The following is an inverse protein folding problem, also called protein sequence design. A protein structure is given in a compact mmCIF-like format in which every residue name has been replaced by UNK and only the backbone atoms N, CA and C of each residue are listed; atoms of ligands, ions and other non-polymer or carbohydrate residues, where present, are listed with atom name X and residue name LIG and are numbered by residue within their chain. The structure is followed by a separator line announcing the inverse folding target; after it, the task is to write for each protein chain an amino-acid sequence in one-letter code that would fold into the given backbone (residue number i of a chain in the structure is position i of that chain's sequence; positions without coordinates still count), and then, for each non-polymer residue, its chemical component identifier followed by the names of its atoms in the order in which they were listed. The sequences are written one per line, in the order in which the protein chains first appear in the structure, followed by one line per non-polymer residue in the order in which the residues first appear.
data_IF_516882288598
#
_entry.id   IF_516882288598
#
_cell.length_a   1.000
_cell.length_b   1.000
_cell.length_c   1.000
_cell.angle_alpha   90.00
_cell.angle_beta   90.00
_cell.angle_gamma   90.00
#
_symmetry.space_group_name_H-M   'P 1'
#
loop_
_entity.id
_entity.type
_entity.pdbx_description
1 polymer ?
#
# COMPACT_ATOMS: atom_id res chain seq x y z
N UNK A 1 -4.02 20.21 -15.08
CA UNK A 1 -3.77 19.49 -13.84
C UNK A 1 -2.96 17.80 -14.72
N UNK A 2 -1.28 17.70 -14.15
CA UNK A 2 -0.79 16.87 -14.94
C UNK A 2 -1.57 15.07 -14.01
N UNK A 3 -1.73 14.75 -14.85
CA UNK A 3 -2.34 13.38 -14.39
C UNK A 3 -1.01 12.27 -14.04
N UNK A 4 -0.58 11.86 -13.06
CA UNK A 4 0.14 11.24 -13.04
C UNK A 4 -0.45 9.71 -13.60
N UNK A 5 -0.01 9.94 -15.51
CA UNK A 5 -0.59 9.09 -15.98
C UNK A 5 -0.09 7.66 -15.71
N UNK A 6 1.08 7.39 -15.24
CA UNK A 6 1.91 6.26 -14.76
C UNK A 6 1.64 5.31 -14.13
N UNK A 7 1.48 4.17 -13.38
CA UNK A 7 1.10 3.38 -12.60
C UNK A 7 2.65 3.43 -11.57
N UNK A 8 3.77 3.59 -11.74
CA UNK A 8 4.90 4.63 -11.27
C UNK A 8 4.51 5.16 -10.16
N UNK A 9 3.73 6.44 -10.80
CA UNK A 9 3.81 7.70 -10.26
C UNK A 9 2.45 7.28 -9.21
N UNK A 10 0.99 6.85 -9.97
CA UNK A 10 0.18 6.45 -8.64
C UNK A 10 0.26 5.24 -7.63
N UNK A 11 1.60 4.26 -7.75
CA UNK A 11 2.21 3.61 -6.46
C UNK A 11 2.91 4.63 -5.49
N UNK A 12 3.37 5.34 -5.78
CA UNK A 12 4.39 6.69 -4.98
C UNK A 12 3.52 7.58 -4.26
N UNK A 13 2.27 8.12 -4.94
CA UNK A 13 1.38 8.53 -3.95
C UNK A 13 0.12 7.90 -2.97
N UNK A 14 0.44 6.56 -3.01
CA UNK A 14 0.01 5.76 -2.33
C UNK A 14 0.89 5.30 -1.63
N UNK A 15 1.95 5.49 -1.43
CA UNK A 15 3.29 4.68 -0.50
C UNK A 15 3.11 6.08 0.39
N UNK A 16 3.10 7.29 -0.18
CA UNK A 16 2.76 8.15 0.52
C UNK A 16 2.11 8.82 1.34
N UNK A 17 1.04 7.89 1.33
CA UNK A 17 -0.23 8.00 1.88
C UNK A 17 -0.59 7.75 3.40
N UNK A 18 -0.65 8.49 4.60
CA UNK A 18 -0.71 8.17 5.99
C UNK A 18 -1.52 6.85 6.35
N UNK A 19 -2.58 6.65 5.75
CA UNK A 19 -4.05 6.17 5.79
C UNK A 19 -3.29 4.17 5.47
N UNK A 20 -2.17 4.94 4.09
CA UNK A 20 -2.02 3.22 3.56
C UNK A 20 -0.80 2.26 4.78
N UNK A 21 -0.12 3.33 5.68
CA UNK A 21 0.53 3.61 6.19
C UNK A 21 -0.06 2.21 7.63
N UNK A 22 -1.10 2.91 7.82
CA UNK A 22 -2.07 2.07 9.00
C UNK A 22 -2.40 1.07 8.32
N UNK A 23 -2.81 1.13 7.43
CA UNK A 23 -3.08 -0.52 6.35
C UNK A 23 -2.51 -1.00 6.30
N UNK A 24 -0.98 -0.83 6.05
CA UNK A 24 0.17 -2.12 6.30
C UNK A 24 0.29 -2.44 7.86
N UNK A 25 0.35 -1.65 8.84
CA UNK A 25 0.49 -2.04 10.08
C UNK A 25 -0.70 -2.80 10.50
N UNK A 26 -2.07 -2.24 10.77
CA UNK A 26 -3.33 -3.58 10.47
C UNK A 26 -3.32 -4.88 9.80
N UNK A 27 -2.59 -4.74 8.59
CA UNK A 27 -2.18 -6.12 8.15
C UNK A 27 -1.38 -7.06 8.60
N UNK A 28 -0.04 -6.29 8.78
CA UNK A 28 1.10 -6.98 9.73
C UNK A 28 0.48 -7.52 10.72
N UNK A 29 -0.18 -6.72 12.08
CA UNK A 29 -0.54 -7.35 13.18
C UNK A 29 -1.67 -8.38 12.74
N UNK A 30 -2.41 -8.04 11.69
CA UNK A 30 -3.63 -9.01 11.66
C UNK A 30 -2.68 -10.42 11.26
N UNK A 31 -1.59 -10.78 10.57
CA UNK A 31 -0.62 -12.19 9.54
C UNK A 31 0.24 -12.33 10.72
N UNK A 32 0.75 -11.61 11.96
CA UNK A 32 1.62 -12.30 13.03
C UNK A 32 0.97 -12.27 14.04
N UNK A 33 -0.21 -11.97 14.19
CA UNK A 33 -1.00 -11.68 15.58
C UNK A 33 -0.52 -10.97 16.53
N UNK A 34 -0.29 -9.87 16.27
CA UNK A 34 0.12 -8.76 17.40
C UNK A 34 -1.37 -8.03 17.53
N UNK A 35 -0.63 -7.81 18.65
CA UNK A 35 -1.81 -6.60 19.46
C UNK A 35 -1.35 -4.97 19.17
N UNK A 36 -1.97 -3.81 19.37
CA UNK A 36 -1.70 -2.72 19.10
C UNK A 36 -1.31 -2.36 20.22
N UNK A 37 -0.43 -3.27 20.85
CA UNK A 37 0.06 -2.36 22.16
C UNK A 37 2.04 -2.97 21.68
N UNK A 38 1.82 -4.14 20.63
CA UNK A 38 3.07 -4.91 20.03
C UNK A 38 3.32 -3.87 19.11
N UNK A 39 2.83 -3.49 17.96
CA UNK A 39 2.88 -2.64 16.39
C UNK A 39 2.06 -1.01 16.66
N UNK A 40 2.46 -0.63 17.92
CA UNK A 40 1.33 0.79 16.91
C UNK A 40 1.63 0.92 15.66
N UNK A 41 0.40 1.90 15.37
CA UNK A 41 0.26 2.34 14.18
C UNK A 41 0.80 3.54 13.75
N UNK A 42 1.43 3.75 12.85
CA UNK A 42 2.58 4.22 12.31
C UNK A 42 4.03 3.88 12.39
N UNK A 43 4.16 2.87 12.67
CA UNK A 43 5.17 2.10 12.44
C UNK A 43 6.17 2.09 11.05
N UNK A 44 5.59 1.93 9.79
CA UNK A 44 5.69 1.98 8.51
C UNK A 44 6.13 3.22 8.24
N UNK A 45 6.78 3.44 7.12
CA UNK A 45 7.12 4.94 6.67
C UNK A 45 6.80 4.90 5.35
N UNK A 46 7.27 5.81 4.75
CA UNK A 46 6.92 6.20 3.17
C UNK A 46 7.82 4.65 2.57
N UNK A 47 9.07 4.45 3.01
CA UNK A 47 10.33 3.58 2.28
C UNK A 47 9.27 2.30 2.18
N UNK A 48 8.83 2.05 3.47
CA UNK A 48 8.25 0.97 3.64
C UNK A 48 6.92 0.41 3.00
N UNK A 49 5.93 0.97 2.80
CA UNK A 49 4.96 1.00 1.81
C UNK A 49 5.62 0.89 0.44
N UNK A 50 6.79 1.57 0.04
CA UNK A 50 7.16 2.04 -1.44
C UNK A 50 7.99 0.36 -1.29
N UNK A 51 8.74 -0.45 -0.63
CA UNK A 51 9.26 -1.49 -0.21
C UNK A 51 7.93 -2.72 -0.32
N UNK A 52 6.97 -2.40 0.22
CA UNK A 52 5.51 -3.62 0.46
C UNK A 52 4.87 -4.05 -1.14
N UNK A 53 4.58 -2.81 -1.78
CA UNK A 53 4.34 -2.40 -2.89
C UNK A 53 5.50 -3.13 -3.90
N UNK A 54 6.31 -3.32 -3.82
CA UNK A 54 7.64 -3.75 -5.09
C UNK A 54 7.52 -5.35 -4.85
N UNK A 55 7.81 -5.60 -3.42
CA UNK A 55 7.66 -6.75 -3.08
C UNK A 55 6.27 -7.29 -3.30
N UNK A 56 5.25 -6.89 -3.52
CA UNK A 56 4.08 -7.46 -3.46
C UNK A 56 3.75 -8.02 -5.32
N UNK A 57 4.00 -6.48 -5.77
CA UNK A 57 4.13 -6.81 -7.24
C UNK A 57 5.09 -7.97 -8.02
N UNK A 58 6.08 -7.99 -7.07
CA UNK A 58 7.73 -8.95 -7.69
C UNK A 58 7.86 -8.35 -8.07
N UNK A 59 8.36 -6.60 -8.47
CA UNK A 59 9.22 -5.99 -9.16
C UNK A 59 10.32 -5.34 -8.24
N UNK A 60 11.47 -5.00 -8.71
CA UNK A 60 12.63 -4.35 -8.29
C UNK A 60 12.12 -2.68 -8.04
N UNK A 61 11.71 -2.16 -9.01
CA UNK A 61 11.63 -0.92 -9.43
C UNK A 61 10.35 -0.47 -9.79
N UNK A 62 9.52 0.67 -9.38
CA UNK A 62 8.15 1.36 -9.66
C UNK A 62 8.17 1.37 -10.91
N UNK A 63 9.10 1.97 -11.61
CA UNK A 63 9.46 2.03 -13.16
C UNK A 63 8.49 0.97 -13.93
N UNK A 64 8.65 -0.62 -13.88
CA UNK A 64 8.35 -2.09 -14.18
C UNK A 64 7.21 -2.17 -13.88
N UNK A 65 6.28 -1.38 -13.06
CA UNK A 65 4.81 -1.02 -13.27
C UNK A 65 4.04 -0.85 -14.28
N UNK A 66 4.44 0.19 -15.06
CA UNK A 66 4.08 0.93 -16.20
C UNK A 66 4.16 -0.33 -17.36
N UNK A 67 5.41 -0.97 -17.46
CA UNK A 67 5.85 -1.91 -18.48
C UNK A 67 5.37 -3.38 -18.38
N UNK A 68 5.08 -3.80 -17.07
CA UNK A 68 4.52 -4.92 -16.44
C UNK A 68 3.03 -5.16 -16.03
N UNK A 69 2.02 -5.72 -16.72
CA UNK A 69 0.96 -5.58 -16.50
C UNK A 69 0.64 -6.70 -15.22
N UNK A 70 1.20 -7.45 -15.47
CA UNK A 70 0.98 -8.30 -14.03
C UNK A 70 1.24 -8.16 -12.46
N UNK A 71 2.28 -6.89 -12.81
CA UNK A 71 2.77 -5.94 -11.46
C UNK A 71 1.44 -5.17 -11.45
N UNK A 72 1.25 -4.55 -12.71
CA UNK A 72 -0.31 -3.47 -12.56
C UNK A 72 -1.54 -4.40 -11.93
N UNK A 73 -2.06 -5.36 -12.44
CA UNK A 73 -2.83 -5.83 -11.92
C UNK A 73 -2.77 -6.38 -10.49
N UNK A 74 -1.25 -6.81 -9.61
CA UNK A 74 -1.29 -6.50 -8.46
C UNK A 74 -1.41 -5.50 -7.86
N UNK A 75 -0.88 -4.12 -8.46
CA UNK A 75 -1.17 -3.09 -7.85
C UNK A 75 -2.62 -2.79 -7.47
N UNK A 76 -3.43 -2.76 -8.42
CA UNK A 76 -4.70 -2.88 -8.51
C UNK A 76 -5.68 -3.42 -7.14
N UNK A 77 -4.96 -4.88 -7.54
CA UNK A 77 -5.78 -5.41 -6.37
C UNK A 77 -5.09 -5.00 -4.86
N UNK A 78 -4.35 -4.38 -4.96
CA UNK A 78 -3.08 -3.75 -3.09
C UNK A 78 -4.36 -2.85 -2.98
N UNK A 79 -4.63 -1.87 -4.00
CA UNK A 79 -5.48 -0.78 -3.90
C UNK A 79 -6.74 -0.83 -3.70
N UNK A 80 -7.41 -1.92 -4.37
CA UNK A 80 -8.63 -2.52 -4.09
C UNK A 80 -9.06 -2.69 -2.30
N UNK A 81 -8.16 -3.38 -2.08
CA UNK A 81 -8.09 -3.87 -0.63
C UNK A 81 -7.73 -3.00 0.10
N UNK A 82 -7.08 -2.17 0.05
CA UNK A 82 -6.93 -1.00 0.66
C UNK A 82 -7.76 0.31 0.91
N UNK A 83 -8.96 0.29 -0.16
CA UNK A 83 -9.78 0.98 -0.34
C UNK A 83 -11.10 0.45 0.57
N UNK A 84 -11.03 -1.27 0.37
CA UNK A 84 -12.42 -1.76 1.28
C UNK A 84 -11.61 -1.58 2.71
N UNK A 85 -10.81 -1.42 2.81
CA UNK A 85 -10.05 -1.47 4.38
C UNK A 85 -10.41 0.01 4.77
N UNK A 86 -9.97 0.83 3.94
CA UNK A 86 -10.07 2.43 4.59
C UNK A 86 -11.76 2.81 4.61
N UNK A 87 -12.59 2.31 3.99
CA UNK A 87 -14.29 2.34 3.73
C UNK A 87 -14.48 1.67 5.11
N UNK A 88 -14.22 0.84 5.71
CA UNK A 88 -14.37 -0.02 7.22
C UNK A 88 -14.03 0.87 8.55
N UNK A 89 -12.71 1.08 8.12
CA UNK A 89 -12.27 2.46 9.19
C UNK A 89 -13.04 3.61 9.43
N UNK A 90 -13.34 3.97 8.26
CA UNK A 90 -14.50 5.70 7.75
C UNK A 90 -15.90 5.34 8.60
N UNK A 91 -16.29 3.94 8.48
CA UNK A 91 -17.37 3.60 9.12
C UNK A 91 -17.66 3.17 10.90
N UNK A 92 -16.40 2.99 11.24
CA UNK A 92 -15.96 2.98 12.54
C UNK A 92 -15.29 3.66 13.32
N UNK A 93 -15.59 5.08 12.84
CA UNK A 93 -15.15 6.12 13.48
C UNK A 93 -16.89 7.10 13.35
#
# INVERSE_FOLDING_TARGET
MRRTDTQAARAALIGANPQFRLYLDHRRRHREGLTPGQLPDGTHDEQDAAEFIRQACGIESRRELDTNDQARQMLDRIVADYQRWARRQARGH
#
